data_IF_868481217686
#
_entry.id   IF_868481217686
#
_cell.length_a   1.000
_cell.length_b   1.000
_cell.length_c   1.000
_cell.angle_alpha   90.00
_cell.angle_beta   90.00
_cell.angle_gamma   90.00
#
_symmetry.space_group_name_H-M   'P 1'
#
loop_
_entity.id
_entity.type
_entity.pdbx_description
1 polymer ?
#
# COMPACT_ATOMS: atom_id res chain seq x y z
N UNK A 1 -50.68 5.21 -60.49
CA UNK A 1 -49.41 6.41 -61.39
C UNK A 1 -49.97 7.02 -60.84
N UNK A 2 -48.31 7.81 -60.04
CA UNK A 2 -47.68 8.80 -59.70
C UNK A 2 -48.50 9.57 -58.34
N UNK A 3 -47.75 10.34 -57.47
CA UNK A 3 -46.48 10.63 -57.23
C UNK A 3 -46.65 11.25 -55.94
N UNK A 4 -45.43 10.47 -55.36
CA UNK A 4 -45.20 11.74 -53.62
C UNK A 4 -44.65 13.15 -54.56
N UNK A 5 -44.68 13.95 -53.56
CA UNK A 5 -43.76 14.88 -53.22
C UNK A 5 -44.09 16.03 -52.87
N UNK A 6 -44.19 16.41 -51.28
CA UNK A 6 -44.68 17.34 -50.68
C UNK A 6 -43.09 17.86 -49.85
N UNK A 7 -42.35 19.20 -50.41
CA UNK A 7 -41.02 19.54 -49.84
C UNK A 7 -41.31 20.44 -48.96
N UNK A 8 -40.37 19.81 -47.73
CA UNK A 8 -39.31 20.59 -47.61
C UNK A 8 -39.19 21.56 -46.69
N UNK A 9 -39.85 21.12 -45.16
CA UNK A 9 -39.27 22.31 -44.03
C UNK A 9 -38.82 21.85 -43.25
N UNK A 10 -37.26 21.48 -43.27
CA UNK A 10 -36.29 20.91 -42.61
C UNK A 10 -35.83 21.99 -41.59
N UNK A 11 -36.68 22.05 -40.15
CA UNK A 11 -36.33 22.92 -39.21
C UNK A 11 -35.34 22.50 -38.86
N UNK A 12 -33.89 23.26 -38.76
CA UNK A 12 -32.37 22.33 -38.07
C UNK A 12 -33.10 23.16 -36.67
N UNK A 13 -33.02 22.34 -35.95
CA UNK A 13 -32.82 22.46 -34.38
C UNK A 13 -31.46 22.78 -34.19
N UNK A 14 -30.89 24.19 -33.34
CA UNK A 14 -29.59 24.57 -32.91
C UNK A 14 -29.33 23.07 -32.21
N UNK A 15 -28.04 22.87 -32.46
CA UNK A 15 -27.10 21.53 -31.73
C UNK A 15 -27.03 22.01 -30.39
N UNK A 16 -27.17 21.63 -28.97
CA UNK A 16 -26.60 21.68 -27.87
C UNK A 16 -25.54 21.55 -28.34
N UNK A 17 -24.54 22.77 -28.18
CA UNK A 17 -23.23 21.71 -27.88
C UNK A 17 -23.20 21.71 -26.26
N UNK A 18 -22.50 20.41 -26.03
CA UNK A 18 -21.95 20.19 -25.01
C UNK A 18 -21.07 20.99 -24.16
N UNK A 19 -21.51 21.66 -23.20
CA UNK A 19 -20.13 22.70 -22.74
C UNK A 19 -19.20 22.01 -21.88
N UNK A 20 -18.23 22.55 -22.37
CA UNK A 20 -16.68 21.35 -21.62
C UNK A 20 -16.51 21.24 -20.15
N UNK A 21 -16.49 20.28 -19.81
CA UNK A 21 -16.83 19.86 -18.49
C UNK A 21 -15.18 19.97 -17.73
N UNK A 22 -15.47 20.96 -17.08
CA UNK A 22 -14.06 21.47 -16.59
C UNK A 22 -13.50 20.52 -15.50
N UNK A 23 -12.12 19.66 -15.61
CA UNK A 23 -11.43 18.84 -14.64
C UNK A 23 -11.64 19.88 -13.00
N UNK A 24 -12.16 18.98 -12.38
CA UNK A 24 -11.73 19.74 -10.75
C UNK A 24 -10.52 19.92 -10.22
N UNK A 25 -10.22 20.89 -9.88
CA UNK A 25 -9.35 21.87 -9.61
C UNK A 25 -8.23 20.50 -8.94
N UNK A 26 -7.10 20.34 -9.44
CA UNK A 26 -6.36 19.32 -9.40
C UNK A 26 -5.82 19.85 -7.85
N UNK A 27 -6.04 19.29 -6.66
CA UNK A 27 -5.60 19.40 -5.05
C UNK A 27 -4.30 19.82 -5.10
N UNK A 28 -3.75 20.81 -5.28
CA UNK A 28 -2.53 20.96 -5.12
C UNK A 28 -1.95 19.95 -3.96
N UNK A 29 -1.14 19.62 -4.37
CA UNK A 29 -0.15 18.49 -3.64
C UNK A 29 0.87 19.47 -2.37
N UNK A 30 0.24 19.71 -1.50
CA UNK A 30 1.36 20.16 -0.30
C UNK A 30 1.65 18.82 0.06
N UNK A 31 2.93 19.04 -0.73
CA UNK A 31 3.93 17.98 0.18
C UNK A 31 3.79 18.11 1.86
N UNK A 32 2.81 17.06 1.95
CA UNK A 32 2.81 16.77 3.21
C UNK A 32 4.60 16.36 3.95
N UNK A 33 4.80 16.79 5.01
CA UNK A 33 5.79 16.06 5.84
C UNK A 33 5.66 14.76 6.11
N UNK A 34 6.80 13.52 5.68
CA UNK A 34 6.94 12.45 5.68
C UNK A 34 6.57 12.32 7.34
N UNK A 35 5.77 11.90 7.41
CA UNK A 35 5.30 11.13 8.94
C UNK A 35 6.87 10.19 8.47
N UNK A 36 6.79 9.07 9.76
CA UNK A 36 7.75 8.28 10.43
C UNK A 36 6.96 7.08 9.92
N UNK A 37 7.58 5.83 9.58
CA UNK A 37 7.12 4.50 9.22
C UNK A 37 6.27 3.69 10.52
N UNK A 38 6.79 4.31 11.81
CA UNK A 38 6.24 3.60 13.10
C UNK A 38 4.58 3.84 12.78
N UNK A 39 4.81 5.01 12.14
CA UNK A 39 2.79 5.85 12.86
C UNK A 39 1.98 5.33 11.89
N UNK A 40 2.60 4.53 11.32
CA UNK A 40 1.74 3.44 10.35
C UNK A 40 1.82 1.83 10.50
N UNK A 41 1.26 1.87 11.90
CA UNK A 41 0.93 -0.16 12.00
C UNK A 41 -0.42 -0.18 11.56
N UNK A 42 -0.54 -1.25 10.33
CA UNK A 42 -1.84 -2.02 9.95
C UNK A 42 -2.34 -2.18 11.65
N UNK A 43 -3.22 -1.29 11.57
CA UNK A 43 -4.74 -1.95 12.45
C UNK A 43 -4.61 -3.30 11.81
N UNK A 44 -4.91 -4.58 12.38
CA UNK A 44 -5.33 -5.42 12.02
C UNK A 44 -6.57 -5.78 11.43
N UNK A 45 -6.68 -6.05 10.12
CA UNK A 45 -7.80 -6.29 9.35
C UNK A 45 -8.38 -7.44 10.16
N UNK A 46 -9.54 -6.86 10.78
CA UNK A 46 -10.65 -7.36 11.45
C UNK A 46 -11.09 -8.48 10.22
N UNK A 47 -10.26 -9.32 9.67
CA UNK A 47 -11.37 -10.06 8.83
C UNK A 47 -12.85 -10.45 8.98
N UNK A 48 -13.84 -9.61 7.91
CA UNK A 48 -15.26 -9.89 8.08
C UNK A 48 -15.84 -11.22 7.63
N UNK A 49 -15.74 -11.55 8.77
CA UNK A 49 -17.05 -12.92 8.81
C UNK A 49 -18.24 -12.15 8.83
N UNK A 50 -19.07 -13.06 7.40
CA UNK A 50 -20.33 -12.95 7.63
C UNK A 50 -21.48 -11.95 8.19
N UNK A 51 -21.73 -11.64 6.98
CA UNK A 51 -22.76 -10.02 7.09
C UNK A 51 -24.02 -10.82 8.18
N UNK A 52 -24.13 -11.06 9.07
CA UNK A 52 -25.56 -11.53 9.60
C UNK A 52 -25.71 -10.40 10.81
N UNK A 53 -25.45 -9.24 10.88
CA UNK A 53 -25.36 -8.10 11.94
C UNK A 53 -26.35 -7.27 11.76
N UNK A 54 -27.27 -7.33 11.99
CA UNK A 54 -28.49 -6.50 12.03
C UNK A 54 -27.86 -4.65 12.15
N UNK A 55 -28.24 -4.34 10.85
CA UNK A 55 -27.81 -3.30 11.21
C UNK A 55 -29.05 -2.05 12.28
N UNK A 56 -28.85 -2.21 13.31
CA UNK A 56 -29.74 -1.04 13.73
C UNK A 56 -29.22 0.11 13.80
N UNK A 57 -30.43 0.72 13.17
CA UNK A 57 -29.97 2.40 12.34
C UNK A 57 -30.27 3.27 13.48
N UNK A 58 -29.49 3.20 14.35
CA UNK A 58 -29.24 4.29 15.19
C UNK A 58 -27.39 5.22 14.82
N UNK A 59 -28.14 6.19 15.03
CA UNK A 59 -27.02 7.39 14.79
C UNK A 59 -25.93 7.20 15.39
N UNK A 60 -24.88 7.36 14.76
CA UNK A 60 -23.34 7.16 15.33
C UNK A 60 -22.98 7.92 16.87
N UNK A 61 -23.72 9.05 16.77
CA UNK A 61 -23.69 10.26 18.37
C UNK A 61 -24.38 9.06 19.53
N UNK A 62 -25.32 8.39 18.67
CA UNK A 62 -25.77 7.35 20.15
C UNK A 62 -24.86 6.76 21.01
N UNK A 63 -23.64 5.84 20.37
CA UNK A 63 -22.73 5.01 21.03
C UNK A 63 -21.83 5.67 21.74
N UNK A 64 -21.77 7.17 21.81
CA UNK A 64 -20.65 8.55 22.23
C UNK A 64 -20.63 8.01 23.34
N UNK A 65 -19.91 7.95 24.59
CA UNK A 65 -19.71 7.82 26.02
C UNK A 65 -20.18 9.48 26.43
N UNK A 66 -20.11 10.44 25.81
CA UNK A 66 -20.36 11.88 26.42
C UNK A 66 -22.05 11.85 26.10
N UNK A 67 -23.01 11.40 25.74
CA UNK A 67 -24.41 10.92 25.94
C UNK A 67 -24.50 10.04 27.64
N UNK A 68 -23.53 9.20 27.78
CA UNK A 68 -23.96 8.70 29.22
C UNK A 68 -23.68 9.66 30.32
N UNK A 69 -22.52 10.45 29.91
CA UNK A 69 -22.16 11.25 31.17
C UNK A 69 -22.91 12.88 31.61
N UNK A 70 -23.92 13.32 30.76
CA UNK A 70 -24.63 14.05 31.15
C UNK A 70 -25.59 13.86 31.98
N UNK A 71 -25.62 15.03 33.29
CA UNK A 71 -26.49 14.85 34.46
C UNK A 71 -24.77 14.80 35.63
N UNK A 72 -23.77 14.14 34.73
CA UNK A 72 -22.90 14.06 35.70
C UNK A 72 -21.91 15.60 35.66
N UNK A 73 -21.35 15.93 37.07
CA UNK A 73 -20.82 17.27 37.48
C UNK A 73 -19.88 17.71 36.01
N UNK A 74 -18.93 17.03 36.14
CA UNK A 74 -17.89 17.12 35.53
C UNK A 74 -17.15 16.14 35.01
N UNK A 75 -18.37 15.33 33.95
CA UNK A 75 -17.97 14.27 32.63
C UNK A 75 -16.30 13.95 32.79
N UNK A 76 -16.53 13.36 34.25
CA UNK A 76 -15.60 12.58 33.84
C UNK A 76 -14.11 12.81 34.48
N UNK A 77 -13.59 14.22 34.20
CA UNK A 77 -12.72 14.71 34.50
C UNK A 77 -12.12 15.17 36.23
N UNK A 78 -12.76 14.42 37.02
CA UNK A 78 -12.49 15.46 38.66
C UNK A 78 -12.89 16.63 38.95
N UNK A 79 -13.45 16.60 39.98
CA UNK A 79 -13.32 18.03 40.68
C UNK A 79 -12.40 19.05 41.05
N UNK A 80 -11.10 18.60 41.13
CA UNK A 80 -10.07 18.96 42.02
C UNK A 80 -9.03 19.69 40.71
N UNK A 81 -8.60 18.71 39.91
CA UNK A 81 -7.63 18.76 38.76
C UNK A 81 -8.51 20.12 37.58
N UNK A 82 -9.75 19.50 37.78
CA UNK A 82 -10.48 20.27 36.07
C UNK A 82 -9.92 19.96 34.75
N UNK A 83 -10.26 19.52 33.78
CA UNK A 83 -9.58 19.65 32.56
C UNK A 83 -9.59 20.99 32.12
N UNK A 84 -8.30 21.41 31.78
CA UNK A 84 -7.77 22.57 31.07
C UNK A 84 -7.31 22.56 29.76
N UNK A 85 -6.75 23.38 28.85
CA UNK A 85 -6.61 23.46 27.53
C UNK A 85 -5.15 22.71 27.11
N UNK A 86 -4.01 22.87 27.64
CA UNK A 86 -2.91 22.75 28.20
C UNK A 86 -2.01 22.46 29.10
N UNK A 87 -2.12 21.48 29.90
CA UNK A 87 -1.07 21.74 30.97
C UNK A 87 0.28 21.24 31.00
N UNK A 88 0.77 21.00 29.43
CA UNK A 88 1.89 20.02 29.75
C UNK A 88 2.73 21.35 28.64
N UNK A 89 1.77 21.95 27.96
CA UNK A 89 2.46 22.54 26.86
C UNK A 89 1.91 22.05 25.51
N UNK A 90 1.96 22.57 24.35
CA UNK A 90 1.54 22.04 22.95
C UNK A 90 2.17 21.20 22.14
N UNK A 91 2.05 20.09 21.44
CA UNK A 91 2.76 19.13 20.84
C UNK A 91 3.51 18.56 21.67
N UNK A 92 4.97 18.37 21.02
CA UNK A 92 5.87 18.17 21.98
C UNK A 92 6.58 18.82 22.60
N UNK A 93 6.58 20.00 23.37
CA UNK A 93 6.64 20.53 23.92
C UNK A 93 7.33 19.63 25.30
N UNK A 94 8.14 20.33 25.41
CA UNK A 94 9.31 19.67 26.90
C UNK A 94 9.99 18.53 26.75
N UNK A 95 10.02 17.97 25.57
CA UNK A 95 10.97 16.51 25.67
C UNK A 95 11.89 16.44 25.94
N UNK A 96 12.92 17.50 26.15
CA UNK A 96 14.13 17.55 26.78
C UNK A 96 14.18 17.52 28.06
N UNK A 97 12.91 18.32 28.60
CA UNK A 97 12.63 18.97 30.27
C UNK A 97 11.45 18.24 30.87
N UNK A 98 10.34 18.69 31.24
CA UNK A 98 9.35 17.94 31.83
C UNK A 98 8.63 16.91 31.62
N UNK A 99 8.82 16.51 30.24
CA UNK A 99 8.30 15.71 29.55
C UNK A 99 9.51 14.74 28.77
N UNK A 100 10.59 14.88 29.33
CA UNK A 100 12.02 13.78 29.10
C UNK A 100 11.82 12.18 29.63
N UNK A 101 11.39 12.03 30.60
CA UNK A 101 10.90 10.69 31.01
C UNK A 101 10.35 10.09 29.96
N UNK A 102 9.27 10.87 29.33
CA UNK A 102 8.52 10.19 28.00
C UNK A 102 9.37 10.09 26.95
N UNK A 103 10.20 10.25 26.68
CA UNK A 103 11.02 10.47 25.34
C UNK A 103 11.76 9.68 25.54
N UNK A 104 13.00 9.49 26.62
CA UNK A 104 13.50 8.79 27.14
C UNK A 104 13.18 7.30 27.27
N UNK A 105 11.90 7.32 27.78
CA UNK A 105 11.40 5.34 27.85
C UNK A 105 10.90 5.01 26.82
N UNK A 106 9.70 6.03 25.60
CA UNK A 106 9.19 5.55 24.32
C UNK A 106 10.10 5.34 23.08
N UNK A 107 10.80 7.02 23.15
CA UNK A 107 11.56 7.26 22.01
C UNK A 107 12.65 7.28 22.25
N UNK A 108 13.62 6.38 22.61
CA UNK A 108 15.15 6.73 22.42
C UNK A 108 15.73 6.71 21.40
N UNK A 109 16.64 7.83 20.95
CA UNK A 109 17.09 8.44 19.68
C UNK A 109 16.07 9.61 19.25
N UNK A 110 15.44 9.85 19.35
CA UNK A 110 14.78 11.07 18.84
C UNK A 110 15.08 12.50 18.95
N UNK A 111 16.11 12.84 20.02
CA UNK A 111 16.89 13.40 20.09
C UNK A 111 18.17 13.51 19.45
N UNK A 112 19.03 14.05 18.38
CA UNK A 112 20.00 13.84 17.85
C UNK A 112 20.03 13.72 16.12
N UNK A 113 20.97 14.28 15.56
CA UNK A 113 21.02 13.53 14.36
C UNK A 113 22.47 12.42 13.79
N UNK A 114 21.82 11.87 12.99
CA UNK A 114 22.61 10.80 12.73
C UNK A 114 22.80 10.95 11.09
N UNK A 115 23.93 9.97 10.37
CA UNK A 115 23.76 9.60 9.07
C UNK A 115 24.31 10.70 8.62
N UNK A 116 24.46 10.52 6.93
CA UNK A 116 24.61 11.59 5.67
C UNK A 116 23.85 11.78 5.44
N UNK A 117 23.70 13.12 4.79
CA UNK A 117 22.30 13.85 4.28
C UNK A 117 22.29 13.51 2.79
N UNK A 118 21.23 13.05 2.10
CA UNK A 118 21.35 12.62 0.69
C UNK A 118 20.33 13.70 0.21
N UNK A 119 21.24 14.76 -0.60
CA UNK A 119 20.01 15.33 -1.46
C UNK A 119 19.66 14.97 -2.53
N UNK A 120 18.29 15.68 -3.09
CA UNK A 120 17.74 15.25 -4.11
C UNK A 120 17.59 13.78 -4.39
N UNK A 121 16.88 13.20 -3.41
CA UNK A 121 16.67 11.68 -3.04
C UNK A 121 15.66 11.51 -4.19
N UNK A 122 16.46 10.10 -5.42
CA UNK A 122 15.48 9.98 -6.67
C UNK A 122 15.44 8.57 -5.49
N UNK A 123 13.68 8.29 -4.94
CA UNK A 123 13.40 7.25 -4.77
C UNK A 123 13.28 5.62 -5.87
N UNK A 124 13.24 6.27 -7.31
CA UNK A 124 12.95 5.86 -8.30
C UNK A 124 14.22 4.75 -8.49
N UNK A 125 15.62 5.01 -8.46
CA UNK A 125 16.80 4.51 -8.41
C UNK A 125 17.26 3.96 -7.99
N UNK A 126 16.85 3.76 -6.65
CA UNK A 126 16.65 2.95 -5.51
C UNK A 126 16.00 2.33 -5.26
N UNK A 127 14.66 1.87 -6.15
CA UNK A 127 13.87 1.07 -6.07
C UNK A 127 13.69 -0.13 -6.42
N UNK A 128 14.06 -1.37 -5.46
CA UNK A 128 14.16 -2.38 -5.57
C UNK A 128 13.25 -3.81 -5.19
N UNK A 129 12.35 -3.84 -5.59
CA UNK A 129 11.31 -5.04 -4.96
C UNK A 129 11.96 -6.12 -5.21
N UNK A 130 12.13 -7.17 -3.83
CA UNK A 130 12.62 -7.79 -3.82
C UNK A 130 11.38 -9.53 -3.84
N UNK A 131 11.94 -10.47 -4.74
CA UNK A 131 11.01 -11.71 -4.42
C UNK A 131 12.03 -12.83 -3.96
N UNK A 132 12.04 -13.79 -3.28
CA UNK A 132 12.32 -14.73 -2.87
C UNK A 132 11.93 -16.51 -3.59
N UNK A 133 12.73 -17.05 -3.47
CA UNK A 133 12.74 -18.62 -4.18
C UNK A 133 11.40 -19.31 -4.18
N UNK A 134 11.12 -18.98 -2.12
CA UNK A 134 9.65 -19.66 -2.19
C UNK A 134 8.91 -19.57 -2.96
N UNK A 135 8.79 -18.18 -3.22
CA UNK A 135 7.27 -18.09 -4.15
C UNK A 135 7.29 -17.51 -5.62
N UNK A 136 8.78 -18.08 -5.91
CA UNK A 136 8.31 -18.07 -7.53
C UNK A 136 7.55 -19.02 -8.46
N UNK A 137 6.77 -19.67 -7.88
CA UNK A 137 5.87 -21.04 -8.41
C UNK A 137 4.62 -19.95 -8.28
N UNK A 138 4.35 -19.33 -7.22
CA UNK A 138 3.30 -18.17 -7.09
C UNK A 138 3.10 -17.36 -8.28
N UNK A 139 3.68 -16.88 -8.79
CA UNK A 139 3.91 -16.16 -9.92
C UNK A 139 3.32 -16.65 -11.04
N UNK A 140 3.67 -18.05 -11.49
CA UNK A 140 3.36 -18.91 -12.29
C UNK A 140 1.85 -19.44 -12.39
N UNK A 141 0.96 -19.21 -13.22
CA UNK A 141 -0.44 -20.24 -13.38
C UNK A 141 -0.22 -21.76 -13.01
N UNK A 142 -1.29 -22.21 -12.30
CA UNK A 142 -1.49 -23.73 -11.64
C UNK A 142 -1.17 -24.55 -13.01
N UNK A 143 -1.61 -23.97 -14.00
CA UNK A 143 -1.75 -24.58 -15.63
C UNK A 143 0.42 -24.87 -15.84
N UNK A 144 0.63 -23.45 -15.85
CA UNK A 144 1.78 -23.92 -16.06
C UNK A 144 2.67 -24.88 -15.12
N UNK A 145 2.19 -24.83 -13.62
CA UNK A 145 3.13 -25.57 -12.74
C UNK A 145 2.46 -27.18 -13.42
N UNK A 146 1.46 -27.62 -13.23
CA UNK A 146 1.12 -29.01 -13.87
C UNK A 146 1.83 -29.39 -14.71
N UNK A 147 2.00 -28.10 -15.93
CA UNK A 147 2.49 -28.64 -17.12
C UNK A 147 4.58 -29.00 -16.66
N UNK A 148 5.01 -27.87 -16.24
CA UNK A 148 6.33 -28.82 -15.80
C UNK A 148 6.54 -29.43 -14.91
N UNK A 149 5.62 -30.14 -13.99
CA UNK A 149 5.90 -31.33 -13.63
C UNK A 149 5.73 -32.54 -14.23
N UNK A 150 4.74 -32.47 -15.51
CA UNK A 150 4.70 -33.84 -15.92
C UNK A 150 5.55 -33.83 -17.40
N UNK A 151 6.08 -32.78 -17.51
CA UNK A 151 7.09 -32.63 -18.75
C UNK A 151 8.58 -32.62 -18.83
N UNK A 152 9.25 -33.70 -17.96
CA UNK A 152 10.29 -33.59 -17.22
C UNK A 152 11.53 -33.10 -18.80
N UNK A 153 11.71 -33.68 -19.28
CA UNK A 153 12.96 -33.45 -20.93
C UNK A 153 11.86 -32.25 -21.46
N UNK A 154 10.78 -31.96 -21.91
CA UNK A 154 10.20 -30.13 -22.00
C UNK A 154 11.40 -28.89 -22.13
N UNK A 155 10.79 -27.77 -22.53
CA UNK A 155 11.12 -26.43 -22.25
C UNK A 155 10.91 -26.34 -21.26
N UNK A 156 11.90 -26.00 -19.85
CA UNK A 156 12.02 -25.55 -18.92
C UNK A 156 10.95 -23.76 -18.70
N UNK A 157 9.97 -23.57 -18.08
CA UNK A 157 9.11 -22.58 -17.61
C UNK A 157 9.92 -21.48 -17.42
N UNK A 158 9.90 -20.20 -18.05
CA UNK A 158 10.67 -18.77 -17.95
C UNK A 158 9.22 -18.28 -17.57
N UNK A 159 10.37 -18.01 -15.77
CA UNK A 159 9.60 -17.27 -14.77
C UNK A 159 9.86 -15.76 -15.02
N UNK A 160 9.50 -14.53 -15.48
CA UNK A 160 9.58 -12.92 -15.76
C UNK A 160 9.24 -12.69 -14.53
N UNK A 161 10.28 -12.21 -13.20
CA UNK A 161 9.81 -11.45 -12.24
C UNK A 161 9.85 -10.28 -12.11
N UNK A 162 10.25 -9.57 -13.55
CA UNK A 162 10.31 -7.78 -13.90
C UNK A 162 8.95 -7.73 -14.55
N UNK A 163 8.04 -8.85 -15.04
CA UNK A 163 6.80 -8.50 -15.76
C UNK A 163 5.76 -8.54 -14.25
N UNK A 164 5.93 -9.39 -12.81
CA UNK A 164 5.12 -8.72 -12.01
C UNK A 164 6.15 -8.00 -10.66
N UNK A 165 6.86 -7.10 -11.48
CA UNK A 165 6.97 -5.86 -10.44
C UNK A 165 8.57 -6.53 -9.52
N UNK A 166 9.17 -7.23 -9.71
CA UNK A 166 10.12 -7.82 -8.63
C UNK A 166 11.31 -7.60 -9.75
N UNK A 167 12.56 -7.04 -8.81
CA UNK A 167 14.02 -6.43 -9.48
C UNK A 167 14.91 -7.40 -9.14
N UNK A 168 14.81 -7.59 -8.08
CA UNK A 168 15.66 -8.78 -7.22
C UNK A 168 15.30 -9.93 -6.90
N UNK A 169 15.95 -11.30 -6.96
CA UNK A 169 16.01 -12.40 -6.49
C UNK A 169 16.68 -12.86 -5.66
N UNK A 170 16.29 -13.42 -4.13
CA UNK A 170 16.53 -13.56 -3.23
C UNK A 170 16.74 -15.25 -2.65
N UNK A 171 17.92 -15.29 -1.95
CA UNK A 171 18.03 -17.34 -2.01
C UNK A 171 17.33 -17.79 -0.74
N UNK A 172 16.39 -17.19 0.00
CA UNK A 172 15.66 -17.55 0.86
C UNK A 172 14.32 -18.65 0.40
N UNK A 173 14.57 -19.86 1.07
CA UNK A 173 13.74 -20.91 0.68
C UNK A 173 14.42 -22.43 0.20
N UNK A 174 13.73 -23.14 -0.44
CA UNK A 174 13.88 -24.31 -1.24
C UNK A 174 12.81 -23.99 -2.86
N UNK A 175 13.97 -24.45 -4.00
CA UNK A 175 12.43 -24.94 -4.87
C UNK A 175 12.66 -26.31 -4.92
N UNK A 176 11.37 -26.61 -5.48
CA UNK A 176 11.35 -27.77 -6.50
C UNK A 176 12.78 -28.41 -6.74
N UNK A 177 12.51 -29.86 -7.00
CA UNK A 177 13.36 -30.22 -8.10
C UNK A 177 12.62 -30.38 -9.90
N UNK A 178 12.41 -29.23 -9.90
CA UNK A 178 11.76 -29.15 -11.57
C UNK A 178 12.82 -27.94 -12.35
N UNK A 179 13.74 -28.15 -13.39
CA UNK A 179 14.42 -26.70 -13.68
C UNK A 179 13.14 -25.77 -13.43
N UNK A 180 13.95 -24.21 -13.93
CA UNK A 180 13.03 -23.22 -14.00
C UNK A 180 14.02 -22.10 -14.54
N UNK A 181 13.69 -21.19 -15.27
CA UNK A 181 14.46 -20.22 -16.18
C UNK A 181 14.13 -19.15 -15.39
N UNK A 182 14.66 -18.23 -14.62
CA UNK A 182 14.25 -17.25 -13.93
C UNK A 182 14.76 -15.78 -14.79
N UNK A 183 14.01 -14.63 -14.98
CA UNK A 183 14.28 -13.53 -15.56
C UNK A 183 14.05 -12.38 -14.46
N UNK A 184 15.48 -11.65 -14.08
CA UNK A 184 15.56 -10.99 -13.04
C UNK A 184 16.44 -9.68 -13.15
N UNK A 185 17.04 -8.39 -13.04
CA UNK A 185 17.71 -7.63 -13.01
C UNK A 185 18.45 -8.13 -12.07
N UNK A 186 18.65 -8.48 -10.52
CA UNK A 186 19.42 -8.80 -9.70
C UNK A 186 19.19 -10.18 -9.33
N UNK A 187 20.37 -10.76 -8.84
CA UNK A 187 19.91 -11.68 -8.54
C UNK A 187 21.52 -12.28 -6.98
N UNK A 188 20.86 -12.72 -6.20
CA UNK A 188 21.90 -12.87 -4.86
C UNK A 188 22.71 -14.19 -5.33
N UNK A 189 24.10 -13.90 -4.74
CA UNK A 189 24.46 -15.23 -4.82
C UNK A 189 24.44 -16.87 -4.49
N UNK A 190 23.39 -16.48 -3.25
CA UNK A 190 23.25 -18.02 -2.68
C UNK A 190 21.77 -18.19 -3.65
N UNK A 191 20.52 -16.89 -4.53
CA UNK A 191 19.87 -17.37 -5.06
C UNK A 191 20.71 -18.59 -6.66
N UNK A 192 21.82 -17.55 -7.11
CA UNK A 192 22.08 -18.52 -8.66
C UNK A 192 22.51 -19.47 -7.89
N UNK A 193 23.35 -19.91 -7.13
CA UNK A 193 23.68 -21.23 -6.58
C UNK A 193 22.47 -22.18 -6.21
N UNK A 194 21.62 -21.70 -5.48
CA UNK A 194 20.34 -22.62 -6.00
C UNK A 194 20.16 -22.92 -6.94
N UNK A 195 19.29 -22.03 -8.36
CA UNK A 195 18.85 -22.07 -9.23
C UNK A 195 19.49 -23.00 -9.80
N UNK A 196 20.74 -22.78 -10.35
CA UNK A 196 21.82 -23.72 -10.72
C UNK A 196 21.92 -25.31 -10.40
N UNK A 197 21.89 -25.23 -8.78
CA UNK A 197 21.91 -26.32 -8.19
C UNK A 197 20.60 -27.48 -8.74
N UNK A 198 19.83 -26.79 -9.09
CA UNK A 198 18.06 -27.57 -9.18
C UNK A 198 17.87 -27.75 -10.94
N UNK A 199 18.81 -27.41 -11.65
CA UNK A 199 19.27 -26.90 -13.13
C UNK A 199 18.62 -26.39 -13.51
N UNK A 200 18.28 -25.11 -13.02
CA UNK A 200 17.68 -23.87 -13.83
C UNK A 200 19.04 -22.99 -14.25
N UNK A 201 18.46 -21.60 -14.73
CA UNK A 201 19.32 -20.79 -15.48
C UNK A 201 18.87 -19.47 -15.06
N UNK A 202 19.71 -18.49 -14.69
CA UNK A 202 19.71 -17.44 -14.09
C UNK A 202 19.56 -16.21 -15.44
N UNK A 203 18.74 -15.48 -15.79
CA UNK A 203 19.03 -14.09 -16.59
C UNK A 203 18.61 -12.84 -16.72
N UNK A 204 19.42 -11.97 -16.89
CA UNK A 204 19.50 -11.11 -16.45
C UNK A 204 19.13 -10.30 -17.49
N UNK A 205 17.87 -9.20 -17.29
CA UNK A 205 17.45 -8.40 -18.05
C UNK A 205 17.36 -7.17 -17.61
N UNK A 206 17.90 -5.94 -18.65
CA UNK A 206 17.93 -5.06 -18.21
C UNK A 206 16.93 -4.18 -17.13
#
# INVERSE_FOLDING_TARGET
MVGRLCESALLLHPSRIPAPIHPPPTLACFSSPHWPTWAREPVAACSARGSDGIHTGGSPSRLRKTRKLRGHVSHGHGRIGKHRKHPGGRGNAGGLHHHRINFDKYHPGYFGKVGMRHYHLKRNQSFCPTVNLDKLWTLVSEQTRVNAAKNKTGAAPIIDVVRSGYYKVLGKGKLPKQPVIVKAKFFSRRAEEKIKGVGGACVLVA
#
